data_IF_261503102716
#
_entry.id   IF_261503102716
#
_cell.length_a   1.000
_cell.length_b   1.000
_cell.length_c   1.000
_cell.angle_alpha   90.00
_cell.angle_beta   90.00
_cell.angle_gamma   90.00
#
_symmetry.space_group_name_H-M   'P 1'
#
loop_
_entity.id
_entity.type
_entity.pdbx_description
1 polymer ?
#
# COMPACT_ATOMS: atom_id res chain seq x y z
N UNK A 1 19.88 -4.97 -26.00
CA UNK A 1 18.63 -3.85 -25.93
C UNK A 1 18.26 -3.60 -24.94
N UNK A 2 18.37 -2.18 -24.66
CA UNK A 2 17.63 -1.87 -23.25
C UNK A 2 16.80 -1.50 -23.36
N UNK A 3 16.19 -2.27 -22.60
CA UNK A 3 14.39 -2.91 -22.35
C UNK A 3 13.86 -1.78 -20.98
N UNK A 4 14.07 -0.03 -20.88
CA UNK A 4 14.11 0.64 -20.20
C UNK A 4 12.57 0.70 -20.49
N UNK A 5 11.41 0.33 -19.59
CA UNK A 5 9.74 1.04 -19.55
C UNK A 5 9.52 2.20 -19.48
N UNK A 6 9.16 2.56 -20.68
CA UNK A 6 8.75 3.85 -20.79
C UNK A 6 6.80 4.42 -20.92
N UNK A 7 6.90 5.77 -20.33
CA UNK A 7 5.43 5.44 -19.74
C UNK A 7 4.90 6.32 -21.35
N UNK A 8 4.11 5.35 -21.40
CA UNK A 8 3.24 5.74 -22.58
C UNK A 8 1.88 6.58 -22.22
N UNK A 9 1.07 6.57 -21.40
CA UNK A 9 0.30 7.47 -21.47
C UNK A 9 0.36 8.66 -19.92
N UNK A 10 0.22 9.74 -19.65
CA UNK A 10 0.17 10.41 -18.39
C UNK A 10 -1.12 10.52 -18.08
N UNK A 11 -1.43 10.70 -16.67
CA UNK A 11 -2.76 11.21 -15.66
C UNK A 11 -2.82 12.26 -15.94
N UNK A 12 -1.75 13.05 -15.89
CA UNK A 12 -2.12 14.79 -15.53
C UNK A 12 -0.73 15.33 -16.18
N UNK A 13 -0.62 16.68 -16.51
CA UNK A 13 0.76 17.54 -16.86
C UNK A 13 1.21 17.62 -15.58
N UNK A 14 1.03 17.51 -14.38
CA UNK A 14 2.03 17.57 -13.30
C UNK A 14 2.70 16.21 -13.31
N UNK A 15 2.21 15.22 -14.03
CA UNK A 15 3.13 13.61 -13.72
C UNK A 15 3.79 13.67 -15.04
N UNK A 16 3.53 14.62 -16.27
CA UNK A 16 4.07 13.98 -17.43
C UNK A 16 5.62 14.73 -16.72
N UNK A 17 5.43 16.31 -16.68
CA UNK A 17 6.37 16.93 -15.76
C UNK A 17 7.34 16.15 -14.74
N UNK A 18 6.93 15.39 -14.31
CA UNK A 18 7.55 14.63 -13.23
C UNK A 18 8.32 13.84 -13.82
N UNK A 19 7.69 12.91 -14.35
CA UNK A 19 8.05 11.85 -15.14
C UNK A 19 9.65 12.55 -16.18
N UNK A 20 9.49 13.26 -17.01
CA UNK A 20 10.49 14.10 -18.15
C UNK A 20 11.64 14.39 -16.74
N UNK A 21 11.01 15.23 -15.15
CA UNK A 21 12.38 15.70 -15.17
C UNK A 21 13.06 14.38 -14.15
N UNK A 22 12.55 13.23 -13.71
CA UNK A 22 13.02 11.91 -13.25
C UNK A 22 14.12 11.50 -14.74
N UNK A 23 13.63 11.21 -15.83
CA UNK A 23 13.74 10.35 -17.00
C UNK A 23 14.96 11.22 -17.94
N UNK A 24 15.04 12.70 -17.54
CA UNK A 24 16.65 13.37 -17.73
C UNK A 24 17.27 13.44 -17.18
N UNK A 25 18.80 12.50 -17.40
CA UNK A 25 19.74 12.06 -16.62
C UNK A 25 20.24 13.44 -15.93
N UNK A 26 19.47 14.75 -15.97
CA UNK A 26 19.56 15.59 -14.84
C UNK A 26 19.41 15.44 -13.23
N UNK A 27 18.18 14.83 -12.90
CA UNK A 27 17.51 14.23 -11.63
C UNK A 27 18.58 14.31 -10.84
N UNK A 28 19.08 15.19 -10.06
CA UNK A 28 20.11 15.34 -8.98
C UNK A 28 18.97 14.87 -7.87
N UNK A 29 19.00 13.65 -7.23
CA UNK A 29 18.29 13.25 -5.98
C UNK A 29 18.92 13.92 -5.25
N UNK A 30 18.19 14.59 -4.89
CA UNK A 30 18.61 15.31 -3.69
C UNK A 30 18.89 14.42 -2.20
N UNK A 31 19.53 14.91 -1.34
CA UNK A 31 20.14 14.48 -0.24
C UNK A 31 18.83 14.16 0.44
N UNK A 32 18.74 12.78 0.84
CA UNK A 32 17.34 12.61 1.54
C UNK A 32 18.03 13.32 2.81
N UNK A 33 16.57 13.63 3.33
CA UNK A 33 16.45 14.58 4.40
C UNK A 33 16.33 13.48 5.67
N UNK A 34 16.53 12.02 5.39
CA UNK A 34 16.03 10.96 6.23
C UNK A 34 17.40 11.05 7.14
N UNK A 35 17.43 11.55 8.10
CA UNK A 35 18.62 10.98 8.91
C UNK A 35 18.87 9.23 8.91
N UNK A 36 20.27 8.86 9.46
CA UNK A 36 20.59 7.42 8.77
C UNK A 36 20.15 6.76 10.43
N UNK A 37 19.41 7.17 11.45
CA UNK A 37 18.72 6.98 12.64
C UNK A 37 17.32 6.58 12.62
N UNK A 38 16.61 7.41 11.99
CA UNK A 38 15.25 7.63 11.08
C UNK A 38 14.91 6.49 9.90
N UNK A 39 16.20 6.02 9.43
CA UNK A 39 15.72 5.31 8.41
C UNK A 39 16.01 3.90 8.97
N UNK A 40 16.69 3.38 9.77
CA UNK A 40 16.75 2.39 11.02
C UNK A 40 15.40 2.42 11.37
N UNK A 41 14.90 2.88 12.01
CA UNK A 41 13.19 3.40 12.79
C UNK A 41 12.56 3.00 12.11
N UNK A 42 12.07 3.77 10.60
CA UNK A 42 10.90 2.91 9.64
C UNK A 42 11.26 1.70 8.68
N UNK A 43 12.49 1.04 8.80
CA UNK A 43 12.69 -0.17 8.43
C UNK A 43 12.27 -0.86 9.71
N UNK A 44 13.18 -0.62 10.79
CA UNK A 44 12.13 -1.87 11.65
C UNK A 44 10.92 -1.72 11.97
N UNK A 45 10.53 -0.53 12.06
CA UNK A 45 8.67 -0.70 11.84
C UNK A 45 8.42 -1.51 10.52
N UNK A 46 8.54 -1.31 9.56
CA UNK A 46 7.83 -1.85 8.31
C UNK A 46 7.89 -3.59 8.54
N UNK A 47 9.71 -3.63 8.63
CA UNK A 47 9.83 -5.19 9.12
C UNK A 47 8.93 -6.13 10.13
N UNK A 48 8.57 -5.21 11.26
CA UNK A 48 7.40 -5.94 12.47
C UNK A 48 6.20 -5.58 11.58
N UNK A 49 5.51 -4.70 11.69
CA UNK A 49 4.66 -5.17 10.30
C UNK A 49 4.29 -6.14 9.38
N UNK A 50 5.47 -5.97 8.78
CA UNK A 50 5.61 -7.29 8.15
C UNK A 50 5.12 -8.56 8.26
N UNK A 51 6.26 -8.82 9.26
CA UNK A 51 6.50 -9.99 9.75
C UNK A 51 5.27 -10.50 11.01
N UNK A 52 4.10 -10.04 11.31
CA UNK A 52 3.17 -9.52 11.92
C UNK A 52 2.89 -11.30 12.49
N UNK A 53 2.73 -11.89 13.55
CA UNK A 53 2.34 -13.61 13.42
C UNK A 53 0.36 -13.65 13.30
N UNK A 54 0.19 -14.14 12.30
CA UNK A 54 -0.80 -14.51 12.01
C UNK A 54 -1.66 -15.26 12.54
N UNK A 55 -3.06 -15.48 13.47
CA UNK A 55 -3.56 -16.58 14.15
C UNK A 55 -4.69 -16.57 12.74
N UNK A 56 -5.17 -18.28 12.59
CA UNK A 56 -6.64 -17.91 11.93
C UNK A 56 -7.56 -18.74 12.44
N UNK A 57 -8.66 -17.74 11.71
CA UNK A 57 -10.01 -17.68 12.41
C UNK A 57 -11.08 -18.28 11.59
N UNK A 58 -11.33 -19.36 11.80
CA UNK A 58 -12.90 -19.48 11.33
C UNK A 58 -14.32 -18.64 11.22
N UNK A 59 -14.74 -18.68 10.46
CA UNK A 59 -15.78 -17.54 10.06
C UNK A 59 -16.97 -17.89 9.23
N UNK A 60 -18.48 -17.55 10.20
CA UNK A 60 -19.55 -18.09 9.19
C UNK A 60 -20.03 -16.70 8.67
N UNK A 61 -20.58 -16.49 7.79
CA UNK A 61 -21.10 -15.34 7.29
C UNK A 61 -21.73 -15.67 6.10
N UNK A 62 -22.99 -14.82 5.34
CA UNK A 62 -23.80 -15.48 4.33
C UNK A 62 -23.12 -15.27 3.15
N UNK A 63 -23.76 -16.38 2.20
CA UNK A 63 -23.38 -16.57 0.82
C UNK A 63 -23.30 -15.50 0.07
N UNK A 64 -24.55 -14.43 -0.03
CA UNK A 64 -24.49 -13.06 -0.26
C UNK A 64 -23.82 -12.27 -0.48
N UNK A 65 -23.05 -11.82 1.09
CA UNK A 65 -22.63 -11.35 1.48
C UNK A 65 -21.00 -11.40 1.31
N UNK A 66 -20.36 -13.14 1.04
CA UNK A 66 -19.27 -13.43 0.50
C UNK A 66 -19.32 -13.19 -0.84
N UNK A 67 -20.19 -13.51 -1.56
CA UNK A 67 -19.68 -12.79 -3.39
C UNK A 67 -20.05 -11.36 -3.57
N UNK A 68 -20.86 -10.53 -2.34
CA UNK A 68 -20.42 -8.71 -2.92
C UNK A 68 -19.17 -8.59 -2.48
N UNK A 69 -18.53 -8.88 -1.25
CA UNK A 69 -16.81 -9.09 -0.76
C UNK A 69 -16.23 -9.58 -1.71
N UNK A 70 -16.50 -10.60 -2.31
CA UNK A 70 -15.22 -10.49 -3.93
C UNK A 70 -15.39 -9.99 -4.96
N UNK A 71 -16.39 -9.60 -5.05
CA UNK A 71 -16.66 -8.38 -6.05
C UNK A 71 -15.94 -7.18 -5.84
N UNK A 72 -16.22 -7.03 -4.34
CA UNK A 72 -15.63 -5.68 -4.10
C UNK A 72 -14.18 -5.73 -4.19
N UNK A 73 -13.37 -6.61 -3.53
CA UNK A 73 -12.07 -7.07 -3.55
C UNK A 73 -11.57 -7.33 -5.06
N UNK A 74 -12.23 -7.60 -6.35
CA UNK A 74 -11.82 -7.33 -7.74
C UNK A 74 -11.93 -6.58 -7.76
N UNK A 75 -12.83 -5.80 -8.10
CA UNK A 75 -12.59 -4.19 -7.98
C UNK A 75 -11.36 -3.38 -7.42
N UNK A 76 -11.18 -3.81 -6.41
CA UNK A 76 -10.02 -3.16 -5.63
C UNK A 76 -8.71 -3.43 -5.71
N UNK A 77 -8.30 -4.85 -6.73
CA UNK A 77 -7.73 -5.59 -7.69
C UNK A 77 -6.79 -6.00 -6.34
N UNK A 78 -7.39 -6.47 -5.21
CA UNK A 78 -7.04 -7.46 -3.87
C UNK A 78 -7.46 -9.00 -4.16
N UNK A 79 -6.48 -9.30 -2.87
CA UNK A 79 -7.29 -10.82 -2.48
C UNK A 79 -8.56 -10.50 -1.67
N UNK A 80 -9.98 -11.38 -1.24
CA UNK A 80 -11.02 -11.12 -0.97
C UNK A 80 -10.69 -11.38 0.64
N UNK A 81 -9.69 -12.17 1.32
CA UNK A 81 -9.26 -12.20 2.23
C UNK A 81 -8.36 -11.55 2.65
N UNK A 82 -7.68 -10.51 2.07
CA UNK A 82 -6.68 -9.07 2.23
C UNK A 82 -7.73 -7.88 2.33
N UNK A 83 -9.02 -8.01 1.66
CA UNK A 83 -10.28 -7.19 2.08
C UNK A 83 -10.68 -7.40 3.47
N UNK A 84 -10.54 -8.40 3.87
CA UNK A 84 -11.25 -8.95 5.29
C UNK A 84 -10.33 -8.58 6.21
N UNK A 85 -8.88 -8.62 5.94
CA UNK A 85 -7.71 -8.10 7.02
C UNK A 85 -8.28 -6.85 7.30
N UNK A 86 -8.27 -5.87 6.14
CA UNK A 86 -7.59 -4.77 5.92
C UNK A 86 -9.16 -4.32 6.65
N UNK A 87 -10.23 -4.47 6.70
CA UNK A 87 -11.69 -3.94 6.88
C UNK A 87 -11.45 -4.56 8.73
N UNK A 88 -10.78 -5.56 9.17
CA UNK A 88 -10.77 -5.82 10.97
C UNK A 88 -9.86 -5.07 11.14
N UNK A 89 -8.50 -4.87 10.76
CA UNK A 89 -8.05 -4.03 11.19
C UNK A 89 -8.46 -2.79 11.57
N UNK A 90 -8.50 -1.80 10.42
CA UNK A 90 -9.71 -0.79 10.41
C UNK A 90 -10.91 -0.77 11.65
N UNK A 91 -11.25 -1.59 11.56
CA UNK A 91 -12.32 -1.68 12.79
C UNK A 91 -11.83 -1.69 14.16
N UNK A 92 -10.43 -2.18 14.54
CA UNK A 92 -10.02 -2.27 15.69
C UNK A 92 -9.26 -0.87 16.01
N UNK A 93 -8.60 -0.16 14.76
CA UNK A 93 -7.27 0.55 15.20
C UNK A 93 -8.66 1.79 15.34
N UNK A 94 -9.70 2.36 14.90
CA UNK A 94 -10.95 3.08 15.04
C UNK A 94 -11.03 2.98 16.33
N UNK A 95 -11.38 2.51 16.72
CA UNK A 95 -11.96 1.92 18.07
C UNK A 95 -10.94 2.72 19.18
N UNK A 96 -9.62 2.75 19.13
CA UNK A 96 -9.03 3.01 20.17
C UNK A 96 -8.23 4.34 19.98
N UNK A 97 -8.84 4.95 18.76
CA UNK A 97 -8.32 6.38 18.92
C UNK A 97 -9.78 7.58 19.54
N UNK A 98 -10.77 6.71 19.65
CA UNK A 98 -11.83 7.67 20.85
C UNK A 98 -11.92 7.62 21.98
N UNK A 99 -11.09 6.64 22.76
CA UNK A 99 -10.72 6.57 23.67
C UNK A 99 -9.52 7.42 24.71
N UNK A 100 -8.67 7.95 23.85
CA UNK A 100 -7.45 8.62 24.75
C UNK A 100 -7.46 10.31 24.20
#
# INVERSE_FOLDING_TARGET
MDTKPTVTNYIDDEEKKLIEAIENEAYQIKESFLSPTRLSELQSVARATINEERAPISLRIPKTDLSRLKAKAMREGVPYQTLINSILHKAVNTVEKVNN
#
